data_IF_161424898690
#
_entry.id   IF_161424898690
#
_cell.length_a   1.000
_cell.length_b   1.000
_cell.length_c   1.000
_cell.angle_alpha   90.00
_cell.angle_beta   90.00
_cell.angle_gamma   90.00
#
_symmetry.space_group_name_H-M   'P 1'
#
loop_
_entity.id
_entity.type
_entity.pdbx_description
1 polymer ?
#
# COMPACT_ATOMS: atom_id res chain seq x y z
N UNK A 1 10.83 13.95 22.54
CA UNK A 1 9.59 13.08 23.04
C UNK A 1 9.61 12.44 23.43
N UNK A 2 9.09 11.73 24.85
CA UNK A 2 9.00 10.26 25.20
C UNK A 2 7.54 9.83 24.04
N UNK A 3 7.41 8.86 23.52
CA UNK A 3 6.72 7.83 22.83
C UNK A 3 5.31 7.97 23.26
N UNK A 4 4.04 8.29 22.71
CA UNK A 4 2.70 8.49 23.33
C UNK A 4 2.58 7.26 23.34
N UNK A 5 1.27 6.67 24.15
CA UNK A 5 0.19 5.59 24.08
C UNK A 5 -0.36 5.63 23.60
N UNK A 6 -1.21 4.62 22.84
CA UNK A 6 -2.33 4.48 21.85
C UNK A 6 -3.41 5.60 22.71
N UNK A 7 -3.43 5.37 23.85
CA UNK A 7 -4.84 6.10 24.83
C UNK A 7 -4.93 7.49 25.16
N UNK A 8 -3.21 8.35 24.49
CA UNK A 8 -2.86 9.45 24.61
C UNK A 8 -2.81 10.21 23.29
N UNK A 9 -3.30 9.45 22.32
CA UNK A 9 -3.15 10.38 20.70
C UNK A 9 -4.61 11.51 21.31
N UNK A 10 -5.73 10.72 21.42
CA UNK A 10 -6.63 11.74 21.26
C UNK A 10 -6.78 12.92 21.69
N UNK A 11 -6.24 13.01 23.09
CA UNK A 11 -5.54 13.99 24.06
C UNK A 11 -4.60 15.02 23.07
N UNK A 12 -3.56 14.08 22.59
CA UNK A 12 -2.73 14.82 21.84
C UNK A 12 -2.77 15.67 20.51
N UNK A 13 -3.59 14.69 20.05
CA UNK A 13 -4.16 15.56 18.82
C UNK A 13 -4.91 16.87 19.06
N UNK A 14 -6.06 16.32 20.17
CA UNK A 14 -7.00 17.58 21.00
C UNK A 14 -6.03 19.04 21.21
N UNK A 15 -4.96 18.78 22.09
CA UNK A 15 -4.04 19.60 23.16
C UNK A 15 -2.84 20.55 22.11
N UNK A 16 -2.37 19.71 21.55
CA UNK A 16 -1.44 20.09 20.39
C UNK A 16 -1.12 19.13 19.23
N UNK A 17 -2.24 19.74 18.15
CA UNK A 17 -1.91 18.95 16.93
C UNK A 17 -1.01 19.47 16.03
N UNK A 18 -0.19 20.49 16.41
CA UNK A 18 1.23 20.73 15.62
C UNK A 18 2.83 19.22 16.10
N UNK A 19 2.08 18.84 17.13
CA UNK A 19 3.32 17.99 17.32
C UNK A 19 3.63 16.59 16.45
N UNK A 20 2.54 16.57 15.71
CA UNK A 20 2.47 15.68 14.56
C UNK A 20 3.65 16.15 13.01
N UNK A 21 3.60 17.42 12.87
CA UNK A 21 4.68 17.94 11.93
C UNK A 21 5.98 18.14 12.89
N UNK A 22 6.20 18.01 14.19
CA UNK A 22 7.09 18.17 14.85
C UNK A 22 7.89 17.04 14.90
N UNK A 23 7.22 15.57 15.26
CA UNK A 23 7.49 14.33 14.65
C UNK A 23 8.14 13.98 13.68
N UNK A 24 7.17 14.28 12.73
CA UNK A 24 7.89 14.21 11.09
C UNK A 24 9.09 14.77 10.69
N UNK A 25 9.25 16.15 11.45
CA UNK A 25 10.31 16.82 11.72
C UNK A 25 11.81 16.05 11.94
N UNK A 26 11.34 15.70 13.39
CA UNK A 26 12.48 15.35 13.95
C UNK A 26 13.13 13.44 13.33
N UNK A 27 11.92 13.21 13.29
CA UNK A 27 11.99 11.51 12.14
C UNK A 27 13.21 11.18 11.95
N UNK A 28 13.92 10.18 12.66
CA UNK A 28 15.29 9.37 11.71
C UNK A 28 14.56 8.69 10.65
N UNK A 29 15.50 8.92 9.51
CA UNK A 29 14.84 8.24 8.05
C UNK A 29 15.81 6.96 7.71
N UNK A 30 15.58 6.58 6.71
CA UNK A 30 16.50 5.38 6.04
C UNK A 30 16.47 5.56 4.21
N UNK A 31 17.25 4.93 3.60
CA UNK A 31 16.80 4.85 2.23
C UNK A 31 16.14 3.65 2.04
N UNK A 32 15.08 3.96 0.97
CA UNK A 32 13.74 3.59 0.56
C UNK A 32 14.32 2.18 -0.05
N UNK A 33 15.70 1.52 -0.10
CA UNK A 33 16.15 0.16 -0.08
C UNK A 33 17.14 -0.42 0.68
N UNK A 34 17.03 -0.97 1.45
CA UNK A 34 18.55 -1.19 2.54
C UNK A 34 19.67 -2.18 1.14
N UNK A 35 20.61 -2.61 1.92
CA UNK A 35 21.62 -3.61 1.37
C UNK A 35 21.36 -4.29 0.61
N UNK A 36 20.64 -5.30 0.83
CA UNK A 36 19.47 -6.41 0.82
C UNK A 36 18.75 -6.08 -1.06
N UNK A 37 18.32 -4.68 -0.89
CA UNK A 37 18.20 -4.22 -2.13
C UNK A 37 16.66 -4.92 -2.80
N UNK A 38 15.89 -4.89 -1.44
CA UNK A 38 14.56 -5.71 -1.27
C UNK A 38 13.50 -4.20 -0.43
N UNK A 39 12.50 -4.62 0.10
CA UNK A 39 11.92 -3.95 0.57
C UNK A 39 10.45 -4.48 1.34
N UNK A 40 10.35 -4.53 2.81
CA UNK A 40 9.12 -5.17 3.23
C UNK A 40 8.25 -4.17 3.80
N UNK A 41 7.18 -3.69 3.35
CA UNK A 41 6.21 -2.60 3.31
C UNK A 41 4.46 -3.12 4.32
N UNK A 42 3.88 -3.09 5.11
CA UNK A 42 2.96 -3.31 6.21
C UNK A 42 1.74 -2.57 5.28
N UNK A 43 0.92 -2.54 4.98
CA UNK A 43 0.11 -1.70 4.31
C UNK A 43 -1.68 -1.76 5.09
N UNK A 44 -2.24 -0.29 5.33
CA UNK A 44 -2.97 -0.18 6.32
C UNK A 44 -3.98 1.01 5.90
N UNK A 45 -3.91 1.31 4.62
CA UNK A 45 -5.03 2.52 3.83
C UNK A 45 -6.30 2.04 3.72
N UNK A 46 -6.87 0.54 3.81
CA UNK A 46 -7.84 -0.10 3.25
C UNK A 46 -9.86 0.41 4.33
N UNK A 47 -9.13 1.06 5.58
CA UNK A 47 -10.00 1.58 6.56
C UNK A 47 -10.42 3.06 5.68
N UNK A 48 -10.13 3.95 5.12
CA UNK A 48 -10.25 5.18 4.52
C UNK A 48 -11.11 4.70 2.98
N UNK A 49 -11.08 3.64 2.53
CA UNK A 49 -11.90 3.27 2.08
C UNK A 49 -13.29 2.52 1.93
N UNK A 50 -13.69 2.25 3.09
CA UNK A 50 -14.79 1.38 3.87
C UNK A 50 -14.69 0.29 3.34
N UNK A 51 -13.37 -0.39 3.30
CA UNK A 51 -12.95 -1.57 3.31
C UNK A 51 -12.30 -1.78 4.39
N UNK A 52 -13.36 -2.45 5.55
CA UNK A 52 -13.20 -2.82 6.90
C UNK A 52 -12.79 -4.23 7.05
N UNK A 53 -13.27 -5.16 6.15
CA UNK A 53 -13.00 -6.53 6.71
C UNK A 53 -11.56 -6.94 6.52
N UNK A 54 -11.79 -8.46 7.06
CA UNK A 54 -10.44 -8.84 7.08
C UNK A 54 -10.49 -10.54 7.73
N UNK A 55 -10.39 -11.93 7.43
CA UNK A 55 -10.51 -12.79 8.09
C UNK A 55 -11.71 -13.57 8.32
N UNK A 56 -12.49 -13.29 7.38
CA UNK A 56 -14.15 -13.33 7.46
C UNK A 56 -14.97 -12.54 8.84
N UNK A 57 -14.11 -11.31 9.61
CA UNK A 57 -15.14 -10.34 10.17
C UNK A 57 -14.93 -9.22 9.11
N UNK A 58 -16.36 -8.63 9.07
CA UNK A 58 -16.84 -7.66 8.38
C UNK A 58 -16.23 -6.19 8.98
N UNK A 59 -15.81 -6.46 10.51
CA UNK A 59 -15.46 -4.94 10.85
C UNK A 59 -13.86 -4.65 11.33
N UNK A 60 -13.05 -6.12 10.94
CA UNK A 60 -11.67 -6.76 11.84
C UNK A 60 -10.96 -5.31 12.13
N UNK A 61 -11.15 -4.15 10.88
CA UNK A 61 -10.10 -2.95 10.92
C UNK A 61 -11.06 -1.64 11.37
N UNK A 62 -12.01 -1.80 12.07
CA UNK A 62 -12.88 -1.15 12.75
C UNK A 62 -12.51 -0.33 14.28
N UNK A 63 -11.76 -1.27 14.27
CA UNK A 63 -11.08 -0.89 15.75
C UNK A 63 -10.00 -0.31 15.76
N UNK A 64 -9.67 1.03 15.68
CA UNK A 64 -8.32 2.01 15.88
C UNK A 64 -7.06 1.26 16.50
N UNK A 65 -7.95 1.08 17.43
CA UNK A 65 -6.82 0.76 18.47
C UNK A 65 -6.21 -0.71 18.64
N UNK A 66 -6.49 -1.47 17.67
CA UNK A 66 -5.93 -2.80 17.45
C UNK A 66 -5.74 -2.63 16.37
N UNK A 67 -6.07 -2.16 15.54
CA UNK A 67 -5.11 -1.78 14.25
C UNK A 67 -3.90 -0.66 14.25
N UNK A 68 -3.87 -0.33 15.18
CA UNK A 68 -2.32 0.08 15.49
C UNK A 68 -1.62 -0.51 16.64
N UNK A 69 -2.18 -1.36 17.24
CA UNK A 69 -1.26 -2.41 18.19
C UNK A 69 -0.94 -3.14 16.99
N UNK A 70 -1.28 -3.90 16.22
CA UNK A 70 -1.49 -4.81 15.36
C UNK A 70 -0.10 -4.18 14.33
N UNK A 71 -0.17 -3.04 13.68
CA UNK A 71 0.86 -1.85 13.36
C UNK A 71 1.99 -1.83 13.62
N UNK A 72 1.92 -1.52 15.35
CA UNK A 72 3.52 -1.68 16.18
C UNK A 72 3.68 -2.86 16.14
N UNK A 73 3.06 -4.09 16.55
CA UNK A 73 3.90 -5.13 16.66
C UNK A 73 4.41 -5.45 15.16
N UNK A 74 4.42 -5.35 13.81
CA UNK A 74 4.01 -5.32 12.57
C UNK A 74 5.83 -4.69 12.45
N UNK A 75 5.91 -3.40 12.95
CA UNK A 75 6.85 -2.51 12.60
C UNK A 75 7.96 -2.74 13.72
N UNK A 76 8.00 -3.42 15.04
CA UNK A 76 9.23 -3.87 15.13
C UNK A 76 9.53 -4.81 15.10
N UNK A 77 9.15 -5.95 13.75
CA UNK A 77 9.66 -7.13 13.08
C UNK A 77 10.97 -6.63 12.56
N UNK A 78 11.85 -7.36 12.75
CA UNK A 78 13.20 -7.23 12.26
C UNK A 78 12.76 -7.51 10.67
N UNK A 79 13.48 -6.70 9.32
CA UNK A 79 12.89 -7.10 8.06
C UNK A 79 11.86 -6.70 7.66
N UNK A 80 10.88 -5.78 8.36
CA UNK A 80 10.40 -4.85 7.94
C UNK A 80 10.78 -3.45 7.85
N UNK A 81 10.20 -3.19 6.63
CA UNK A 81 11.02 -1.57 6.27
C UNK A 81 10.54 -0.29 6.69
N UNK A 82 8.68 -0.98 6.70
CA UNK A 82 8.09 0.46 6.68
C UNK A 82 6.54 -0.18 6.53
N UNK A 83 6.18 1.34 6.62
CA UNK A 83 4.20 1.64 6.27
C UNK A 83 3.50 1.95 5.09
N UNK A 84 2.35 1.54 4.69
CA UNK A 84 1.94 2.34 4.11
C UNK A 84 -0.05 2.85 4.59
N UNK A 85 -0.42 3.76 4.49
CA UNK A 85 -1.18 3.99 5.17
C UNK A 85 -1.82 5.36 4.65
N UNK A 86 -3.08 5.77 4.94
CA UNK A 86 -3.27 7.36 5.15
C UNK A 86 -3.10 8.00 5.96
N UNK A 87 -3.07 9.29 6.29
CA UNK A 87 -2.87 10.50 7.33
C UNK A 87 -3.11 10.40 8.43
N UNK A 88 -4.53 10.05 8.74
CA UNK A 88 -4.32 9.51 10.01
C UNK A 88 -3.87 8.00 10.73
N UNK A 89 -3.18 7.22 10.82
CA UNK A 89 -3.40 5.74 10.56
C UNK A 89 -1.66 6.77 10.50
N UNK A 90 -0.74 7.38 9.95
CA UNK A 90 0.51 7.66 9.94
C UNK A 90 0.63 8.55 10.49
N UNK A 91 -0.30 9.43 11.17
CA UNK A 91 0.23 10.30 12.27
C UNK A 91 0.08 9.56 13.32
N UNK A 92 -1.06 8.71 13.45
CA UNK A 92 -1.10 8.21 14.72
C UNK A 92 0.56 7.66 15.05
N UNK A 93 1.00 6.73 14.30
CA UNK A 93 2.18 5.51 14.39
C UNK A 93 3.51 6.74 14.44
N UNK A 94 3.80 8.35 13.41
CA UNK A 94 4.57 9.55 14.28
C UNK A 94 4.26 9.39 15.72
N UNK A 95 3.61 10.17 16.22
CA UNK A 95 3.67 10.35 17.72
C UNK A 95 3.53 9.19 18.68
N UNK A 96 3.39 7.66 18.29
CA UNK A 96 3.65 6.88 18.42
C UNK A 96 5.15 6.34 19.20
N UNK A 97 6.03 7.32 18.00
CA UNK A 97 7.40 6.80 17.77
C UNK A 97 7.18 5.45 16.85
N UNK A 98 6.58 5.17 16.58
CA UNK A 98 6.64 3.72 15.87
C UNK A 98 7.57 3.97 14.06
N UNK A 99 7.53 5.13 13.82
CA UNK A 99 8.17 5.48 12.06
C UNK A 99 9.43 5.50 12.35
N UNK A 100 10.06 5.49 13.45
CA UNK A 100 11.65 5.65 13.23
C UNK A 100 12.47 4.76 12.67
N UNK A 101 13.55 5.19 11.83
CA UNK A 101 14.18 4.30 10.56
C UNK A 101 13.33 3.67 9.83
N UNK A 102 12.29 3.71 9.74
CA UNK A 102 10.97 3.23 8.88
C UNK A 102 11.11 4.11 7.65
N UNK A 103 10.26 3.36 6.20
CA UNK A 103 9.77 3.51 5.00
C UNK A 103 8.47 4.16 5.25
N UNK A 104 8.33 5.75 4.82
CA UNK A 104 6.63 5.79 5.15
C UNK A 104 6.17 6.24 3.76
N UNK A 105 4.97 5.42 3.51
CA UNK A 105 4.39 5.75 1.96
C UNK A 105 2.94 6.00 2.55
N UNK A 106 2.54 7.22 1.90
CA UNK A 106 1.14 7.97 2.05
C UNK A 106 0.57 7.36 0.97
N UNK A 107 -0.97 7.22 1.17
CA UNK A 107 -2.02 6.76 0.28
C UNK A 107 -2.79 7.87 -0.52
N UNK A 108 -2.46 8.04 -1.78
CA UNK A 108 -3.37 9.35 -1.79
C UNK A 108 -4.44 9.74 -2.96
N UNK A 109 -5.56 8.72 -3.34
CA UNK A 109 -6.33 8.54 -3.38
C UNK A 109 -7.39 7.29 -2.46
N UNK A 110 -8.15 7.19 -2.18
CA UNK A 110 -9.74 6.57 -1.31
C UNK A 110 -11.03 7.36 -1.97
N UNK A 111 -11.02 7.95 -2.98
CA UNK A 111 -12.55 8.25 -3.14
C UNK A 111 -13.41 7.65 -3.81
N UNK A 112 -12.70 6.70 -3.74
CA UNK A 112 -13.33 5.65 -4.78
C UNK A 112 -13.94 4.36 -3.86
N UNK A 113 -15.04 4.90 -2.87
CA UNK A 113 -15.73 4.00 -1.49
C UNK A 113 -15.98 2.47 -2.31
N UNK A 114 -15.80 0.99 -1.79
CA UNK A 114 -15.43 -0.22 -1.56
C UNK A 114 -17.93 -0.12 -1.57
N UNK A 115 -18.48 -0.66 -3.05
CA UNK A 115 -19.28 -0.59 -3.13
C UNK A 115 -20.07 0.57 -3.05
N UNK A 116 -19.50 1.65 -3.52
CA UNK A 116 -20.16 2.84 -3.87
C UNK A 116 -20.36 2.51 -5.67
N UNK A 117 -21.48 3.36 -5.94
CA UNK A 117 -22.16 3.63 -7.80
C UNK A 117 -20.56 4.24 -8.27
N UNK A 118 -20.00 5.34 -7.97
CA UNK A 118 -18.70 6.16 -8.26
C UNK A 118 -17.58 5.46 -7.98
N UNK A 119 -17.64 4.14 -7.15
CA UNK A 119 -16.23 3.21 -6.53
C UNK A 119 -14.63 3.48 -7.21
N UNK A 120 -15.55 3.74 -8.85
CA UNK A 120 -14.03 3.69 -9.99
C UNK A 120 -13.76 5.19 -10.77
N UNK A 121 -14.73 6.08 -10.26
CA UNK A 121 -14.34 7.56 -9.55
C UNK A 121 -13.59 7.46 -8.48
N UNK A 122 -12.40 6.98 -8.58
CA UNK A 122 -11.29 7.16 -7.38
C UNK A 122 -10.50 8.35 -7.29
N UNK A 123 -11.16 9.12 -6.87
CA UNK A 123 -10.52 10.81 -6.36
C UNK A 123 -9.80 10.87 -5.54
N UNK A 124 -8.36 11.63 -5.61
CA UNK A 124 -7.34 11.87 -4.63
C UNK A 124 -7.86 12.66 -3.92
N UNK A 125 -7.88 12.08 -2.88
CA UNK A 125 -8.92 12.60 -1.11
C UNK A 125 -8.06 12.36 0.19
N UNK A 126 -6.59 11.92 -0.14
CA UNK A 126 -5.81 11.30 0.70
C UNK A 126 -4.63 12.36 0.66
N UNK A 127 -3.07 11.90 0.70
CA UNK A 127 -1.96 13.15 0.58
C UNK A 127 -1.78 12.95 -0.68
N UNK A 128 -1.67 14.72 -1.01
CA UNK A 128 -0.92 14.88 -2.19
C UNK A 128 0.44 15.06 -2.13
N UNK A 129 1.37 14.88 -3.47
CA UNK A 129 2.87 15.20 -3.13
C UNK A 129 3.60 16.38 -2.59
N UNK A 130 3.09 17.56 -2.57
CA UNK A 130 3.50 18.36 -1.37
C UNK A 130 3.44 18.24 -0.02
N UNK A 131 2.77 17.71 0.37
CA UNK A 131 1.86 16.95 1.70
C UNK A 131 3.04 15.88 2.18
N UNK A 132 3.48 14.79 1.57
CA UNK A 132 4.66 14.19 1.36
C UNK A 132 5.55 14.79 1.52
N UNK A 133 6.08 15.16 0.96
CA UNK A 133 7.29 15.84 0.70
C UNK A 133 7.76 16.48 2.01
N UNK A 134 6.70 17.63 2.36
CA UNK A 134 6.45 18.43 3.56
C UNK A 134 6.83 17.66 5.10
N UNK A 135 6.04 16.64 4.78
CA UNK A 135 6.39 15.12 6.13
C UNK A 135 7.47 14.61 5.94
N UNK A 136 8.31 14.54 4.90
CA UNK A 136 9.38 13.73 4.72
C UNK A 136 9.12 12.66 4.65
N UNK A 137 8.07 12.25 4.13
CA UNK A 137 7.68 10.76 3.74
C UNK A 137 8.41 10.15 2.54
N UNK A 138 8.21 8.87 2.20
CA UNK A 138 9.31 8.43 1.35
C UNK A 138 8.74 8.16 -0.18
N UNK A 139 7.68 7.87 0.00
CA UNK A 139 6.56 7.49 -1.54
C UNK A 139 5.12 7.98 -1.12
N UNK A 140 4.96 8.04 -2.55
CA UNK A 140 3.13 8.05 -2.92
C UNK A 140 2.92 6.91 -3.42
N UNK A 141 1.34 6.41 -2.32
CA UNK A 141 0.52 5.02 -3.47
C UNK A 141 -0.74 5.77 -3.85
N UNK A 142 -0.82 5.39 -5.15
CA UNK A 142 -2.17 5.31 -6.00
C UNK A 142 -2.89 3.94 -6.19
N UNK A 143 -4.06 3.72 -5.96
CA UNK A 143 -4.77 2.78 -6.25
C UNK A 143 -5.09 2.82 -8.11
N UNK A 144 -5.00 1.96 -9.19
CA UNK A 144 -5.18 2.52 -10.27
C UNK A 144 -6.09 1.49 -10.76
N UNK A 145 -7.63 1.44 -10.85
CA UNK A 145 -8.41 0.35 -11.24
C UNK A 145 -9.31 1.17 -12.55
N UNK A 146 -9.31 0.40 -13.49
CA UNK A 146 -9.89 0.66 -15.01
C UNK A 146 -10.83 -0.13 -15.27
N UNK A 147 -11.60 0.12 -15.13
CA UNK A 147 -13.17 -0.43 -16.19
C UNK A 147 -13.10 0.24 -17.79
N UNK A 148 -13.12 -0.94 -18.71
CA UNK A 148 -13.84 0.30 -20.03
C UNK A 148 -14.79 0.54 -20.12
N UNK A 149 -15.74 0.56 -19.27
CA UNK A 149 -17.18 0.38 -19.48
C UNK A 149 -18.02 1.15 -18.66
N UNK A 150 -16.69 2.03 -17.44
CA UNK A 150 -17.06 3.12 -16.46
C UNK A 150 -16.43 4.05 -16.75
N UNK A 151 -16.75 5.26 -16.88
CA UNK A 151 -16.14 6.80 -17.16
C UNK A 151 -15.35 7.34 -16.43
N UNK A 152 -15.87 6.70 -14.80
CA UNK A 152 -15.03 6.96 -13.85
C UNK A 152 -13.41 6.83 -14.05
N UNK A 153 -13.59 5.69 -14.38
CA UNK A 153 -12.06 5.07 -15.06
C UNK A 153 -10.85 6.14 -15.28
N UNK A 154 -11.92 7.09 -16.62
CA UNK A 154 -10.73 8.25 -17.02
C UNK A 154 -10.40 9.39 -15.59
N UNK A 155 -11.41 9.90 -15.14
CA UNK A 155 -10.90 10.76 -14.22
C UNK A 155 -9.65 10.33 -12.94
N UNK A 156 -9.89 8.67 -12.94
CA UNK A 156 -9.12 8.29 -11.61
C UNK A 156 -7.54 8.04 -12.51
N UNK A 157 -7.51 7.73 -14.58
CA UNK A 157 -6.48 7.63 -14.74
C UNK A 157 -5.86 9.10 -15.13
N UNK A 158 -7.11 10.65 -15.01
CA UNK A 158 -5.66 11.77 -15.10
C UNK A 158 -5.55 12.10 -13.73
N UNK A 159 -6.24 11.96 -13.21
CA UNK A 159 -5.89 11.69 -11.70
C UNK A 159 -4.15 10.89 -11.23
N UNK A 160 -4.26 10.30 -11.48
CA UNK A 160 -3.10 9.09 -11.34
C UNK A 160 -1.99 9.48 -12.24
N UNK A 161 -2.11 10.23 -13.67
CA UNK A 161 -1.07 10.96 -14.27
C UNK A 161 -0.51 12.52 -13.71
N UNK A 162 -1.30 12.95 -13.50
CA UNK A 162 -0.83 14.23 -12.54
C UNK A 162 -0.12 13.78 -11.32
N UNK A 163 -0.93 13.10 -10.31
CA UNK A 163 0.08 12.70 -8.99
C UNK A 163 1.37 12.00 -9.57
N UNK A 164 1.59 11.42 -10.17
CA UNK A 164 2.77 10.63 -10.70
C UNK A 164 3.68 12.10 -11.28
N UNK A 165 3.53 12.94 -12.32
CA UNK A 165 3.84 14.47 -12.63
C UNK A 165 4.67 14.87 -11.24
N UNK A 166 3.52 15.11 -10.23
CA UNK A 166 3.59 15.90 -8.87
C UNK A 166 4.76 15.26 -8.05
N UNK A 167 4.62 14.04 -7.86
CA UNK A 167 5.54 13.33 -7.34
C UNK A 167 6.88 13.18 -8.04
N UNK A 168 7.16 12.91 -9.28
CA UNK A 168 8.35 12.86 -9.82
C UNK A 168 9.23 14.14 -9.85
N UNK A 169 8.43 15.23 -10.19
CA UNK A 169 9.06 16.94 -9.65
C UNK A 169 9.67 17.55 -8.39
N UNK A 170 9.17 15.98 -7.18
CA UNK A 170 9.07 16.77 -5.83
C UNK A 170 10.74 14.92 -5.40
N UNK A 171 11.28 14.56 -6.87
CA UNK A 171 12.33 13.36 -6.31
C UNK A 171 11.46 12.44 -5.23
N UNK A 172 9.73 12.16 -5.32
CA UNK A 172 9.58 11.18 -4.49
C UNK A 172 8.78 10.05 -5.71
N UNK A 173 9.12 8.67 -4.70
CA UNK A 173 8.30 7.40 -5.57
C UNK A 173 7.14 7.73 -5.62
N UNK A 174 6.37 7.37 -6.78
CA UNK A 174 5.15 7.04 -7.11
C UNK A 174 4.81 5.44 -6.81
N UNK A 175 4.05 4.68 -6.28
CA UNK A 175 3.77 3.54 -6.05
C UNK A 175 2.52 3.10 -6.94
N UNK A 176 2.54 3.05 -8.07
CA UNK A 176 0.91 2.39 -9.20
C UNK A 176 0.44 1.07 -8.47
N UNK A 177 -0.71 1.24 -8.12
CA UNK A 177 -1.50 -0.20 -7.79
C UNK A 177 -2.47 -0.75 -8.76
N UNK A 178 -2.10 -0.91 -9.81
CA UNK A 178 -3.01 -1.13 -11.25
C UNK A 178 -3.56 -2.47 -11.57
N UNK A 179 -5.04 -1.91 -11.93
CA UNK A 179 -6.08 -3.15 -11.94
C UNK A 179 -6.80 -3.29 -13.28
N UNK A 180 -7.28 -4.17 -14.29
CA UNK A 180 -8.17 -3.99 -14.66
C UNK A 180 -9.41 -4.44 -13.76
N UNK A 181 -10.34 -3.90 -13.93
CA UNK A 181 -11.56 -4.28 -13.22
C UNK A 181 -13.30 -4.53 -14.33
N UNK A 182 -14.11 -4.57 -13.05
CA UNK A 182 -15.28 -4.79 -14.05
C UNK A 182 -16.06 -5.14 -13.25
N UNK A 183 -17.73 -4.20 -13.24
CA UNK A 183 -18.78 -4.37 -12.37
C UNK A 183 -19.50 -5.70 -12.78
N UNK A 184 -20.21 -6.31 -11.96
CA UNK A 184 -20.17 -7.63 -11.85
C UNK A 184 -21.58 -7.79 -10.56
N UNK A 185 -22.13 -8.27 -10.91
CA UNK A 185 -23.16 -8.30 -9.88
C UNK A 185 -23.66 -7.27 -9.06
N UNK A 186 -23.23 -5.79 -9.20
CA UNK A 186 -23.42 -4.64 -8.55
C UNK A 186 -21.82 -4.31 -7.41
N UNK A 187 -21.41 -5.39 -7.62
CA UNK A 187 -19.64 -5.07 -7.18
C UNK A 187 -18.66 -4.98 -8.14
N UNK A 188 -17.86 -4.34 -8.14
CA UNK A 188 -16.50 -3.61 -8.38
C UNK A 188 -15.51 -5.09 -7.82
N UNK A 189 -15.10 -6.31 -9.64
CA UNK A 189 -13.92 -6.76 -9.24
C UNK A 189 -13.02 -6.71 -9.78
N UNK A 190 -11.61 -7.09 -9.46
CA UNK A 190 -10.25 -7.11 -10.00
C UNK A 190 -10.30 -7.76 -11.15
N UNK A 191 -9.87 -7.87 -12.42
CA UNK A 191 -9.29 -9.04 -13.04
C UNK A 191 -8.01 -9.41 -12.51
N UNK A 192 -7.80 -11.06 -12.45
CA UNK A 192 -6.58 -11.09 -12.17
C UNK A 192 -5.70 -11.94 -12.74
N UNK A 193 -6.36 -12.43 -14.15
CA UNK A 193 -5.57 -13.04 -15.28
C UNK A 193 -4.33 -12.84 -15.54
N UNK A 194 -3.57 -13.44 -16.18
CA UNK A 194 -2.34 -13.18 -16.75
C UNK A 194 -2.22 -12.00 -18.24
N UNK A 195 -3.29 -11.90 -18.65
CA UNK A 195 -3.63 -10.88 -19.78
C UNK A 195 -3.83 -9.78 -19.23
N UNK A 196 -5.25 -9.83 -18.09
CA UNK A 196 -5.56 -8.32 -17.21
C UNK A 196 -4.73 -8.24 -16.46
N UNK A 197 -3.74 -8.22 -15.97
CA UNK A 197 -2.52 -7.77 -14.88
C UNK A 197 -1.25 -7.61 -16.21
N UNK A 198 -0.81 -8.19 -17.09
CA UNK A 198 0.32 -7.89 -18.11
C UNK A 198 -0.25 -6.46 -18.69
N UNK A 199 -1.58 -6.19 -18.92
CA UNK A 199 -2.59 -4.96 -19.81
C UNK A 199 -2.08 -4.09 -18.85
N UNK A 200 -3.03 -3.94 -17.63
CA UNK A 200 -2.75 -3.17 -16.74
C UNK A 200 -1.57 -2.33 -16.23
N UNK A 201 -0.54 -3.06 -15.95
CA UNK A 201 0.80 -3.16 -16.08
C UNK A 201 1.44 -1.92 -16.99
N UNK A 202 1.25 -2.61 -18.23
CA UNK A 202 1.76 -1.70 -19.33
C UNK A 202 1.15 -0.21 -19.55
N UNK A 203 -0.11 -0.02 -19.13
CA UNK A 203 -1.34 1.47 -19.09
C UNK A 203 -0.37 2.06 -18.20
N UNK A 204 -0.03 1.36 -17.09
CA UNK A 204 0.54 1.86 -15.72
C UNK A 204 1.46 2.82 -15.69
N UNK A 205 2.51 1.83 -16.53
CA UNK A 205 4.00 2.22 -16.78
C UNK A 205 4.13 3.56 -17.34
N UNK A 206 2.60 3.79 -18.86
CA UNK A 206 2.71 4.76 -19.44
C UNK A 206 2.54 5.90 -19.30
N UNK A 207 1.94 5.94 -17.93
CA UNK A 207 1.25 7.25 -17.32
C UNK A 207 2.58 8.28 -16.50
N UNK A 208 2.22 9.53 -17.04
CA UNK A 208 2.58 10.09 -16.65
C UNK A 208 3.90 10.73 -17.65
N UNK A 209 4.74 11.98 -17.08
CA UNK A 209 5.81 12.57 -18.54
C UNK A 209 6.98 12.25 -17.83
N UNK A 210 7.14 11.17 -16.72
CA UNK A 210 8.53 10.99 -16.57
C UNK A 210 7.97 9.16 -15.97
N UNK A 211 8.54 8.33 -15.89
CA UNK A 211 8.39 6.98 -15.55
C UNK A 211 9.81 6.53 -14.51
N UNK A 212 10.74 7.62 -14.30
CA UNK A 212 11.82 7.68 -13.02
C UNK A 212 11.46 7.53 -11.72
N UNK A 213 10.48 8.08 -11.36
CA UNK A 213 9.91 7.34 -9.92
C UNK A 213 8.82 6.90 -9.86
N UNK A 214 8.14 6.17 -11.04
CA UNK A 214 7.54 5.46 -10.77
C UNK A 214 7.73 3.68 -10.35
N UNK A 215 6.90 3.41 -9.30
CA UNK A 215 6.77 1.80 -9.02
C UNK A 215 5.44 1.31 -9.11
N UNK A 216 5.21 -0.19 -9.47
CA UNK A 216 4.45 -0.98 -9.46
C UNK A 216 4.23 -2.05 -8.49
N UNK A 217 2.86 -1.79 -7.70
CA UNK A 217 2.02 -2.75 -6.89
C UNK A 217 1.38 -3.27 -7.54
N UNK A 218 1.28 -4.72 -7.91
CA UNK A 218 1.04 -5.90 -8.47
C UNK A 218 0.52 -6.87 -7.68
N UNK A 219 -0.51 -7.71 -8.23
CA UNK A 219 -0.86 -8.64 -7.84
C UNK A 219 -0.31 -9.95 -8.16
N UNK A 220 0.27 -11.05 -7.29
CA UNK A 220 0.42 -12.24 -8.07
C UNK A 220 -0.53 -12.97 -8.76
N UNK A 221 -0.90 -13.21 -10.14
CA UNK A 221 -1.78 -14.55 -10.88
C UNK A 221 -1.61 -15.36 -10.18
N UNK A 222 -2.90 -16.32 -10.21
CA UNK A 222 -3.32 -17.23 -9.26
C UNK A 222 -2.15 -18.33 -10.20
N UNK A 223 -2.09 -18.62 -11.34
CA UNK A 223 -1.16 -19.33 -11.97
C UNK A 223 0.24 -19.43 -11.97
N UNK A 224 0.98 -20.48 -11.21
CA UNK A 224 2.56 -20.33 -10.81
C UNK A 224 3.13 -20.08 -11.81
N UNK A 225 2.86 -20.81 -12.93
CA UNK A 225 3.87 -20.79 -14.00
C UNK A 225 3.67 -19.51 -14.83
N UNK A 226 2.54 -18.65 -14.87
CA UNK A 226 2.43 -17.54 -15.67
C UNK A 226 2.67 -16.49 -15.05
N UNK A 227 2.92 -16.23 -13.31
CA UNK A 227 3.66 -15.72 -12.89
C UNK A 227 4.99 -14.67 -13.23
N UNK A 228 5.56 -15.00 -14.09
CA UNK A 228 7.05 -14.58 -15.07
C UNK A 228 6.14 -13.71 -15.72
N UNK A 229 5.61 -13.95 -16.58
CA UNK A 229 4.83 -13.64 -18.18
C UNK A 229 4.03 -12.49 -17.49
N UNK A 230 2.85 -12.18 -16.85
CA UNK A 230 2.41 -11.32 -16.06
C UNK A 230 3.31 -10.38 -16.15
N UNK A 231 4.68 -9.86 -15.02
CA UNK A 231 5.30 -9.49 -14.47
C UNK A 231 6.53 -8.78 -15.54
N UNK A 232 6.79 -9.65 -16.68
CA UNK A 232 7.57 -9.42 -17.91
C UNK A 232 7.06 -8.35 -18.88
N UNK A 233 5.95 -7.61 -18.75
CA UNK A 233 5.24 -6.56 -19.14
C UNK A 233 6.02 -5.66 -18.79
N UNK A 234 7.16 -5.10 -18.38
CA UNK A 234 8.09 -3.82 -17.17
C UNK A 234 9.36 -4.26 -16.78
N UNK A 235 9.69 -2.84 -16.88
CA UNK A 235 11.48 -2.89 -16.42
C UNK A 235 11.00 -1.94 -15.18
N UNK A 236 9.82 -1.55 -14.42
CA UNK A 236 9.75 -0.40 -13.60
C UNK A 236 10.02 -1.38 -12.15
N UNK A 237 10.58 -1.34 -11.13
CA UNK A 237 10.78 -1.59 -10.17
C UNK A 237 9.43 -2.09 -9.63
N UNK A 238 9.01 -3.17 -9.37
CA UNK A 238 8.21 -3.84 -8.63
C UNK A 238 7.72 -4.06 -7.24
N UNK A 239 6.77 -3.86 -6.71
CA UNK A 239 6.61 -4.82 -5.37
C UNK A 239 5.21 -6.22 -5.51
N UNK A 240 5.39 -6.69 -4.49
CA UNK A 240 3.89 -7.77 -4.66
C UNK A 240 3.15 -7.34 -3.40
N UNK A 241 1.57 -7.53 -4.06
CA UNK A 241 0.90 -6.90 -2.82
C UNK A 241 0.23 -8.47 -2.07
N UNK A 242 -0.17 -8.26 -1.03
CA UNK A 242 -1.06 -9.68 -0.88
C UNK A 242 -2.50 -9.31 -0.20
N UNK A 243 -3.53 -10.16 -1.04
CA UNK A 243 -4.94 -9.56 -1.52
C UNK A 243 -5.80 -9.65 -0.12
N UNK A 244 -6.94 -10.19 -0.45
CA UNK A 244 -7.51 -10.87 0.62
C UNK A 244 -7.29 -11.72 1.46
N UNK A 245 -7.71 -12.32 2.86
CA UNK A 245 -6.52 -13.40 3.84
C UNK A 245 -6.83 -14.20 2.96
N UNK A 246 -5.74 -15.21 2.38
CA UNK A 246 -6.31 -16.14 1.52
C UNK A 246 -6.36 -17.85 2.68
N UNK A 247 -7.92 -18.70 1.63
CA UNK A 247 -7.78 -19.73 2.22
C UNK A 247 -6.47 -20.72 2.51
N UNK A 248 -5.28 -20.87 1.76
CA UNK A 248 -4.19 -21.01 1.68
C UNK A 248 -3.12 -19.99 1.78
N UNK A 249 -2.64 -19.56 3.02
CA UNK A 249 -1.47 -18.74 2.96
C UNK A 249 -0.15 -19.92 2.34
N UNK A 250 -0.56 -21.03 2.45
CA UNK A 250 0.98 -21.59 1.62
C UNK A 250 1.35 -21.24 0.83
N UNK A 251 0.04 -21.49 -0.55
CA UNK A 251 0.21 -21.46 -1.67
C UNK A 251 0.74 -19.98 -2.04
N UNK A 252 -0.03 -19.18 -1.35
CA UNK A 252 0.30 -17.75 -1.48
C UNK A 252 1.88 -16.93 -1.31
N UNK A 253 2.54 -18.05 -0.06
CA UNK A 253 4.06 -17.89 -0.16
C UNK A 253 4.50 -18.32 -1.15
N UNK A 254 4.14 -19.66 -1.67
CA UNK A 254 4.70 -19.89 -2.81
C UNK A 254 4.79 -18.95 -4.18
N UNK A 255 3.66 -18.47 -4.36
CA UNK A 255 3.33 -17.53 -5.87
C UNK A 255 4.43 -16.28 -5.07
N UNK A 256 4.77 -15.53 -3.83
CA UNK A 256 5.48 -14.64 -3.95
C UNK A 256 6.51 -15.33 -3.97
N UNK A 257 7.30 -16.41 -3.59
CA UNK A 257 8.75 -16.62 -3.76
C UNK A 257 9.13 -16.83 -5.33
N UNK A 258 8.12 -17.56 -5.76
CA UNK A 258 8.60 -17.42 -7.56
C UNK A 258 8.61 -16.09 -8.54
N UNK A 259 7.61 -15.18 -8.04
CA UNK A 259 7.61 -13.66 -8.54
C UNK A 259 8.86 -13.07 -7.97
N UNK A 260 9.15 -13.10 -6.35
CA UNK A 260 10.37 -12.41 -5.85
C UNK A 260 12.02 -12.93 -6.68
N UNK A 261 12.03 -14.20 -7.31
CA UNK A 261 12.90 -14.65 -8.07
C UNK A 261 13.22 -13.62 -9.29
N UNK A 262 12.48 -13.18 -10.28
CA UNK A 262 12.60 -11.80 -10.86
C UNK A 262 13.23 -10.62 -10.16
N UNK A 263 14.23 -10.14 -11.61
CA UNK A 263 15.29 -9.16 -11.19
C UNK A 263 14.85 -7.77 -11.02
N UNK A 264 13.64 -7.38 -11.26
CA UNK A 264 12.73 -6.47 -10.92
C UNK A 264 11.74 -5.82 -9.75
N UNK A 265 11.94 -7.13 -9.32
CA UNK A 265 10.89 -7.75 -8.43
C UNK A 265 11.49 -6.90 -7.24
N UNK A 266 11.17 -6.47 -6.22
CA UNK A 266 11.95 -5.73 -4.72
C UNK A 266 11.21 -5.47 -3.75
N UNK A 267 10.19 -6.85 -3.39
CA UNK A 267 9.98 -6.70 -2.40
C UNK A 267 8.41 -7.06 -2.35
N UNK A 268 7.44 -6.78 -1.05
CA UNK A 268 6.14 -6.84 -0.69
C UNK A 268 5.78 -5.92 -0.18
N UNK A 269 4.42 -5.11 -0.27
CA UNK A 269 3.86 -4.20 0.14
C UNK A 269 2.12 -5.18 0.74
N UNK A 270 1.73 -5.76 1.85
CA UNK A 270 0.93 -6.49 2.37
C UNK A 270 0.27 -5.72 3.76
N UNK A 271 -0.96 -5.98 3.70
CA UNK A 271 -1.82 -5.85 4.56
C UNK A 271 -2.49 -6.63 5.60
N UNK A 272 -3.72 -6.63 5.01
CA UNK A 272 -4.99 -6.70 5.16
C UNK A 272 -4.31 -8.99 6.41
N UNK A 273 -3.88 -9.56 5.42
CA UNK A 273 -3.06 -11.42 5.60
C UNK A 273 -2.21 -10.82 6.88
N UNK A 274 -1.31 -10.08 6.77
CA UNK A 274 -0.63 -10.08 7.97
C UNK A 274 -0.79 -9.17 9.06
N UNK A 275 -1.73 -8.39 8.75
CA UNK A 275 -2.27 -7.75 10.35
C UNK A 275 -3.84 -8.51 10.78
N UNK A 276 -4.37 -9.24 10.30
CA UNK A 276 -4.95 -10.42 10.63
C UNK A 276 -5.24 -11.45 10.04
N UNK A 277 -4.39 -12.35 10.77
CA UNK A 277 -3.89 -13.63 10.21
C UNK A 277 -5.32 -14.86 10.91
N UNK A 278 -5.18 -15.66 10.37
CA UNK A 278 -6.37 -16.71 10.72
C UNK A 278 -6.17 -17.03 12.48
N UNK A 279 -4.68 -17.18 12.27
CA UNK A 279 -4.18 -17.53 13.84
C UNK A 279 -4.30 -16.40 15.00
N UNK A 280 -4.16 -15.09 14.09
CA UNK A 280 -4.17 -14.27 14.91
C UNK A 280 -2.51 -13.34 15.33
N UNK A 281 -1.73 -14.58 14.99
CA UNK A 281 -0.32 -14.41 14.80
C UNK A 281 0.66 -13.23 14.43
N UNK A 282 0.16 -12.13 14.32
CA UNK A 282 0.28 -11.12 13.55
C UNK A 282 2.53 -11.27 13.66
N UNK A 283 2.97 -11.39 14.17
CA UNK A 283 4.32 -11.58 14.32
C UNK A 283 4.87 -12.62 13.58
N UNK A 284 4.48 -13.87 14.29
CA UNK A 284 4.61 -14.95 12.91
C UNK A 284 4.69 -14.99 11.69
N UNK A 285 3.17 -14.36 11.19
CA UNK A 285 2.70 -13.65 9.95
C UNK A 285 3.30 -13.15 9.13
N UNK A 286 4.07 -11.89 9.94
CA UNK A 286 5.26 -10.81 9.14
C UNK A 286 6.63 -11.61 8.83
N UNK A 287 6.96 -12.69 10.40
CA UNK A 287 8.42 -13.07 10.15
C UNK A 287 8.61 -14.02 9.01
N UNK A 288 7.09 -14.58 8.76
CA UNK A 288 7.08 -15.77 7.15
C UNK A 288 7.17 -15.11 5.82
N UNK A 289 6.33 -13.49 5.80
CA UNK A 289 6.84 -12.99 4.90
C UNK A 289 7.84 -12.90 4.62
N UNK A 290 8.98 -11.81 5.78
CA UNK A 290 9.88 -11.54 5.79
C UNK A 290 10.94 -12.62 5.59
N UNK A 291 10.89 -13.75 5.96
CA UNK A 291 11.89 -14.86 5.49
C UNK A 291 11.76 -15.48 3.86
N UNK A 292 10.62 -14.56 3.31
CA UNK A 292 10.51 -14.77 1.39
C UNK A 292 11.89 -13.88 0.97
N UNK A 293 12.57 -12.64 1.53
CA UNK A 293 13.12 -11.60 0.83
C UNK A 293 14.58 -12.13 1.37
#
# INVERSE_FOLDING_TARGET
MSPLSITDLSEARAARPESIAEAAASRARRPLLGDSGRMMIVAADHPARGSLAAGGDPLAMANRADLLDRLCTALERPGVDGVLGTADVLEDLLLLGALEHKVVIGSMNRGGLAGSSFELDDRFTGHRAQDLHRMRFDAGKLLLRMDFDDPGSLNTMQGAANAINELAERGLIAMVEPFLSRRAGGEVRNDVSVEAVARSIAIASGLGGTSAYTWLKVPVVDELDEVGRALESTTLPTVLLGGEVPDDPAATRQRWRAALQLPHVRGLVVGRSLLYPEDDDVASAVDAAVALL
#
